data_IF_957067762561
#
_entry.id   IF_957067762561
#
_cell.length_a   1.000
_cell.length_b   1.000
_cell.length_c   1.000
_cell.angle_alpha   90.00
_cell.angle_beta   90.00
_cell.angle_gamma   90.00
#
_symmetry.space_group_name_H-M   'P 1'
#
loop_
_entity.id
_entity.type
_entity.pdbx_description
1 polymer ?
#
# COMPACT_ATOMS: atom_id res chain seq x y z
N UNK A 1 -13.31 -2.01 -4.87
CA UNK A 1 -12.41 -2.06 -4.07
C UNK A 1 -10.98 -2.82 -3.23
N UNK A 2 -10.52 -2.48 -2.70
CA UNK A 2 -9.38 -3.07 -2.25
C UNK A 2 -8.63 -2.60 -1.25
N UNK A 3 -8.70 -2.19 -0.08
CA UNK A 3 -7.98 -1.92 0.90
C UNK A 3 -6.76 -2.42 1.29
N UNK A 4 -5.52 -1.94 1.37
CA UNK A 4 -4.48 -2.35 1.74
C UNK A 4 -3.75 -1.56 2.52
N UNK A 5 -3.94 -2.03 4.14
CA UNK A 5 -2.56 -2.20 5.16
C UNK A 5 -1.14 -2.36 4.93
N UNK A 6 0.02 -1.59 5.55
CA UNK A 6 0.91 -2.33 5.93
C UNK A 6 1.66 -0.85 6.95
N UNK A 7 2.84 -1.64 7.64
CA UNK A 7 4.05 -1.02 7.55
C UNK A 7 4.98 -0.79 7.68
N UNK A 8 5.73 1.04 7.59
CA UNK A 8 7.18 1.34 7.21
C UNK A 8 8.18 1.14 7.87
N UNK A 9 9.41 1.30 7.64
CA UNK A 9 10.44 1.38 8.65
C UNK A 9 11.01 2.20 8.21
N UNK A 10 12.17 2.85 9.04
CA UNK A 10 12.25 4.40 9.30
C UNK A 10 13.00 4.88 7.92
N UNK A 11 13.60 4.17 7.23
CA UNK A 11 14.03 4.54 6.14
C UNK A 11 13.14 4.84 5.05
N UNK A 12 12.28 4.64 5.46
CA UNK A 12 11.29 4.82 4.53
C UNK A 12 11.06 3.97 3.55
N UNK A 13 10.81 2.58 3.74
CA UNK A 13 10.98 1.54 2.79
C UNK A 13 9.45 0.77 3.58
N UNK A 14 8.52 0.32 2.95
CA UNK A 14 7.56 -0.63 3.29
C UNK A 14 7.90 -2.57 3.75
N UNK A 15 7.53 -2.25 4.83
CA UNK A 15 7.86 -3.97 5.30
C UNK A 15 7.04 -4.90 4.55
N UNK A 16 7.51 -5.72 3.53
CA UNK A 16 6.53 -6.11 2.83
C UNK A 16 6.00 -7.86 3.41
N UNK A 17 6.28 -8.17 4.68
CA UNK A 17 5.97 -9.11 5.53
C UNK A 17 4.64 -8.56 6.50
N UNK A 18 4.26 -7.15 6.20
CA UNK A 18 3.10 -6.54 7.12
C UNK A 18 1.76 -6.09 5.82
N UNK A 19 2.32 -6.29 4.97
CA UNK A 19 1.43 -5.95 3.81
C UNK A 19 0.03 -6.83 3.65
N UNK A 20 -0.75 -6.31 4.19
CA UNK A 20 -2.38 -7.25 4.04
C UNK A 20 -3.50 -6.77 3.52
N UNK A 21 -4.34 -7.44 3.35
CA UNK A 21 -5.58 -6.61 2.95
C UNK A 21 -6.91 -6.80 4.13
N UNK A 22 -7.12 -5.40 4.57
CA UNK A 22 -7.81 -5.21 5.64
C UNK A 22 -9.58 -5.24 5.23
N UNK A 23 -9.76 -4.59 3.60
CA UNK A 23 -11.07 -4.23 3.61
C UNK A 23 -11.19 -5.12 2.25
N UNK A 24 -12.59 -5.35 1.76
CA UNK A 24 -12.73 -5.49 0.11
C UNK A 24 -14.44 -5.68 0.13
N UNK A 25 -14.66 -4.93 -1.29
CA UNK A 25 -16.21 -5.10 -1.42
C UNK A 25 -15.86 -5.76 -2.80
N UNK A 26 -15.17 -6.60 -3.38
CA UNK A 26 -15.13 -7.38 -4.16
C UNK A 26 -15.07 -8.70 -4.27
N UNK A 27 -15.59 -9.70 -5.38
CA UNK A 27 -15.49 -11.10 -4.93
C UNK A 27 -14.09 -11.77 -5.95
N UNK A 28 -14.25 -12.30 -6.64
CA UNK A 28 -13.24 -13.30 -7.23
C UNK A 28 -11.80 -12.24 -7.46
N UNK A 29 -11.91 -11.17 -7.88
CA UNK A 29 -11.14 -10.10 -8.29
C UNK A 29 -10.50 -9.49 -7.31
N UNK A 30 -11.20 -9.65 -6.02
CA UNK A 30 -9.95 -8.80 -4.91
C UNK A 30 -8.46 -9.21 -4.81
N UNK A 31 -8.53 -10.74 -4.97
CA UNK A 31 -7.24 -11.36 -4.82
C UNK A 31 -6.11 -10.66 -5.46
N UNK A 32 -6.81 -10.57 -7.23
CA UNK A 32 -6.05 -10.29 -7.97
C UNK A 32 -5.66 -9.06 -7.98
N UNK A 33 -6.61 -7.79 -8.16
CA UNK A 33 -6.07 -6.52 -7.24
C UNK A 33 -5.20 -6.36 -5.63
N UNK A 34 -5.21 -7.13 -5.02
CA UNK A 34 -4.96 -6.62 -3.88
C UNK A 34 -3.25 -7.33 -4.34
N UNK A 35 -2.59 -8.63 -5.43
CA UNK A 35 -1.53 -8.63 -5.57
C UNK A 35 -0.56 -8.06 -6.35
N UNK A 36 -1.71 -7.24 -7.01
CA UNK A 36 -1.31 -5.83 -8.04
C UNK A 36 -0.94 -4.79 -7.08
N UNK A 37 -1.93 -4.20 -6.08
CA UNK A 37 -1.48 -3.21 -5.05
C UNK A 37 -0.21 -3.65 -4.29
N UNK A 38 -0.03 -4.87 -4.05
CA UNK A 38 0.90 -5.68 -3.18
C UNK A 38 2.50 -4.95 -3.73
N UNK A 39 2.42 -5.72 -5.50
CA UNK A 39 3.73 -5.40 -6.47
C UNK A 39 3.45 -3.81 -6.31
N UNK A 40 3.14 -3.09 -6.43
CA UNK A 40 3.00 -1.94 -6.76
C UNK A 40 3.82 -0.79 -5.71
N UNK A 41 3.06 -1.09 -4.11
CA UNK A 41 4.24 -0.71 -3.03
C UNK A 41 5.17 -1.23 -3.30
N UNK A 42 5.67 -2.34 -2.87
CA UNK A 42 7.01 -2.91 -3.44
C UNK A 42 7.73 -2.14 -4.03
N UNK A 43 7.51 -2.01 -5.38
CA UNK A 43 8.31 -1.61 -6.78
C UNK A 43 8.43 0.07 -6.41
N UNK A 44 7.09 0.78 -5.93
CA UNK A 44 7.56 2.03 -6.05
C UNK A 44 8.28 2.60 -4.55
N UNK A 45 8.57 1.69 -3.42
CA UNK A 45 9.66 2.21 -2.23
C UNK A 45 11.22 1.41 -2.93
N UNK A 46 11.32 0.96 -4.43
CA UNK A 46 12.86 0.72 -4.82
C UNK A 46 13.91 1.73 -4.35
N UNK A 47 13.36 3.05 -4.06
CA UNK A 47 14.57 4.09 -3.59
C UNK A 47 13.97 4.56 -2.39
N UNK A 48 13.34 3.85 -1.68
CA UNK A 48 12.69 4.20 -0.18
C UNK A 48 11.99 5.51 -0.53
N UNK A 49 10.73 5.90 0.22
CA UNK A 49 10.21 7.29 -0.18
C UNK A 49 11.04 8.58 0.95
N UNK A 50 11.22 9.77 0.04
CA UNK A 50 11.64 10.73 1.38
C UNK A 50 10.57 11.52 2.21
N UNK A 51 10.04 10.54 3.04
CA UNK A 51 9.78 10.99 4.28
C UNK A 51 10.20 11.79 5.36
N UNK A 52 9.66 12.54 6.41
CA UNK A 52 10.39 13.61 7.05
C UNK A 52 10.35 12.48 8.29
N UNK A 53 11.79 12.28 8.78
CA UNK A 53 11.90 11.31 9.79
C UNK A 53 11.30 11.47 11.09
N UNK A 54 11.73 12.80 11.64
CA UNK A 54 10.94 13.25 12.60
C UNK A 54 9.40 13.31 12.65
N UNK A 55 8.48 12.78 11.63
CA UNK A 55 7.22 12.35 11.40
C UNK A 55 6.81 11.05 11.11
N UNK A 56 7.84 10.38 11.41
CA UNK A 56 7.48 8.89 11.51
C UNK A 56 6.48 8.32 11.76
N UNK A 57 5.85 8.66 13.55
CA UNK A 57 4.40 8.38 13.69
C UNK A 57 3.67 8.87 12.90
N UNK A 58 3.65 9.26 12.11
CA UNK A 58 2.42 9.53 11.02
C UNK A 58 2.02 8.87 9.88
N UNK A 59 3.27 8.14 9.47
CA UNK A 59 3.98 7.41 8.20
C UNK A 59 4.27 5.95 8.37
N UNK A 60 4.64 5.44 9.70
CA UNK A 60 4.80 4.35 10.32
C UNK A 60 3.66 2.93 9.78
N UNK A 61 2.60 3.59 9.50
CA UNK A 61 1.29 2.93 9.35
C UNK A 61 0.45 3.23 8.28
N UNK A 62 0.61 2.90 6.93
CA UNK A 62 -0.04 2.86 5.93
C UNK A 62 -1.33 2.23 5.58
N UNK A 63 -2.54 2.75 5.28
CA UNK A 63 -3.78 2.75 4.66
C UNK A 63 -3.72 3.17 3.46
N UNK A 64 -4.29 2.26 2.39
CA UNK A 64 -4.00 2.35 0.59
C UNK A 64 -5.64 2.14 0.38
N UNK A 65 -6.65 2.69 -0.28
CA UNK A 65 -8.19 2.20 -0.90
C UNK A 65 -8.06 2.34 -2.24
N UNK A 66 -7.72 1.24 -3.13
CA UNK A 66 -7.49 1.14 -4.25
C UNK A 66 -9.16 0.85 -5.21
N UNK A 67 -9.49 1.57 -5.52
CA UNK A 67 -10.60 1.95 -6.04
C UNK A 67 -10.79 1.67 -7.85
N UNK A 68 -11.25 0.81 -8.35
CA UNK A 68 -10.75 0.73 -9.73
C UNK A 68 -11.63 2.14 -10.71
N UNK A 69 -12.98 2.72 -10.12
CA UNK A 69 -13.70 3.11 -10.51
C UNK A 69 -13.27 4.87 -10.81
N UNK A 70 -12.17 4.88 -9.43
CA UNK A 70 -11.70 6.43 -9.54
C UNK A 70 -9.72 6.76 -9.92
N UNK A 71 -9.48 4.67 -10.09
CA UNK A 71 -8.46 5.07 -11.24
C UNK A 71 -8.67 5.27 -12.51
N UNK A 72 -8.25 6.46 -13.00
CA UNK A 72 -8.16 7.26 -14.38
C UNK A 72 -6.90 6.40 -14.34
N UNK A 73 -6.18 5.86 -15.15
CA UNK A 73 -4.89 5.94 -16.00
C UNK A 73 -4.96 6.74 -16.98
N UNK A 74 -4.19 7.89 -17.41
CA UNK A 74 -4.50 8.44 -18.02
C UNK A 74 -2.35 8.70 -18.35
#
# INVERSE_FOLDING_TARGET
>A
MVTVAFAMDRDGNPRTDTIEMISTNGGADARRAFEAARRAIIRCARGGYDLPSEKYAHWQQVEITFDPTSMSLR
#
